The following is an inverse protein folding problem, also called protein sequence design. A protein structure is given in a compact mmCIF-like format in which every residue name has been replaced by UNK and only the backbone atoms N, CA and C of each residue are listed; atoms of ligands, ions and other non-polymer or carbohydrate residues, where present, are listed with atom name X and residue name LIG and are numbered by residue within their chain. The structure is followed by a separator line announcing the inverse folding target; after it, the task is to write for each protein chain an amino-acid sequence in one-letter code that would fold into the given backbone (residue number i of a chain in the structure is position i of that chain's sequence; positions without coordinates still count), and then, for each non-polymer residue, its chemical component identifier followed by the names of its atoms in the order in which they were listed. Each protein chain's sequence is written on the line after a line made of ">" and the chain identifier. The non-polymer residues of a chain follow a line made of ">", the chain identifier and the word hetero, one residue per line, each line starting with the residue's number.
data_IF_642707765445
#
_entry.id   IF_642707765445
#
_cell.length_a   1.000
_cell.length_b   1.000
_cell.length_c   1.000
_cell.angle_alpha   90.00
_cell.angle_beta   90.00
_cell.angle_gamma   90.00
#
_symmetry.space_group_name_H-M   'P 1'
#
loop_
_entity.id
_entity.type
_entity.pdbx_description
1 polymer ?
#
# COMPACT_ATOMS: atom_id res chain seq x y z
N UNK A 1 -0.68 -8.56 18.41
CA UNK A 1 -2.18 -9.74 18.40
C UNK A 1 -2.30 -11.01 19.05
N UNK A 2 -2.82 -11.29 19.65
CA UNK A 2 -2.68 -12.70 20.24
C UNK A 2 -2.91 -14.01 19.03
N UNK A 3 -2.20 -14.59 18.82
CA UNK A 3 -2.46 -16.24 18.01
C UNK A 3 -3.82 -16.74 18.42
N UNK A 4 -4.58 -17.07 17.36
CA UNK A 4 -5.36 -17.60 17.22
C UNK A 4 -7.17 -16.42 17.43
N UNK A 5 -6.86 -15.09 17.42
CA UNK A 5 -7.83 -14.51 17.49
C UNK A 5 -8.27 -13.99 16.13
N UNK A 6 -9.02 -12.99 15.79
CA UNK A 6 -9.47 -12.62 15.10
C UNK A 6 -8.45 -11.93 13.96
N UNK A 7 -7.95 -12.79 12.91
CA UNK A 7 -7.43 -12.25 11.78
C UNK A 7 -7.61 -11.16 10.88
N UNK A 8 -6.61 -10.20 10.96
CA UNK A 8 -6.73 -8.79 10.06
C UNK A 8 -5.21 -8.71 9.04
N UNK A 9 -5.79 -8.59 7.91
CA UNK A 9 -4.41 -8.30 6.89
C UNK A 9 -5.25 -6.46 6.23
N UNK A 10 -3.70 -5.80 6.66
CA UNK A 10 -3.90 -4.39 5.79
C UNK A 10 -2.92 -4.23 5.15
N UNK A 11 -2.99 -3.35 4.61
CA UNK A 11 -2.43 -3.35 2.65
C UNK A 11 -2.43 -1.70 2.78
N UNK A 12 -1.14 -1.08 2.74
CA UNK A 12 -1.00 0.22 2.34
C UNK A 12 -1.42 0.99 1.00
N UNK A 13 -1.59 2.15 1.10
CA UNK A 13 -1.62 2.76 -0.39
C UNK A 13 -0.09 2.90 -0.99
N UNK A 14 0.32 3.18 -2.26
CA UNK A 14 1.64 3.57 -2.86
C UNK A 14 2.42 4.36 -2.08
N UNK A 15 3.51 4.62 -1.98
CA UNK A 15 4.05 5.57 -1.49
C UNK A 15 4.03 5.70 0.16
N UNK A 16 3.70 4.61 0.69
CA UNK A 16 2.71 4.62 1.94
C UNK A 16 4.22 3.03 2.75
N UNK A 17 3.87 2.76 4.00
CA UNK A 17 4.54 1.89 4.56
C UNK A 17 3.36 1.22 5.76
N UNK A 18 3.59 0.01 5.90
CA UNK A 18 2.81 -0.86 7.19
C UNK A 18 2.58 -0.13 8.33
N UNK A 19 3.79 0.65 8.76
CA UNK A 19 3.16 1.47 9.88
C UNK A 19 2.54 3.03 9.74
N UNK A 20 1.67 3.46 8.51
CA UNK A 20 1.09 3.84 8.46
C UNK A 20 -0.45 3.49 8.96
N UNK A 21 -0.51 2.06 9.64
CA UNK A 21 -1.92 1.83 10.86
C UNK A 21 -1.36 1.66 11.75
N UNK A 22 -0.88 2.26 12.66
CA UNK A 22 -0.41 1.94 13.73
C UNK A 22 -1.69 2.22 14.42
N UNK A 23 -1.68 3.95 14.22
CA UNK A 23 -2.41 4.08 14.72
C UNK A 23 -4.30 3.85 14.94
N UNK A 24 -4.31 3.02 13.81
CA UNK A 24 -5.47 2.68 13.40
C UNK A 24 -5.78 1.47 14.16
N UNK A 25 -4.42 0.48 14.40
CA UNK A 25 -4.22 -0.91 15.08
C UNK A 25 -4.19 -0.72 16.47
N UNK A 26 -3.99 0.51 17.40
CA UNK A 26 -4.19 0.85 18.45
C UNK A 26 -5.68 0.79 18.83
N UNK A 27 -6.64 1.45 17.93
CA UNK A 27 -8.18 0.88 18.29
C UNK A 27 -8.27 -0.26 17.98
N UNK A 28 -8.03 -0.98 17.04
CA UNK A 28 -8.80 -2.30 17.27
C UNK A 28 -8.60 -3.19 18.43
N UNK A 29 -9.88 -3.82 18.34
CA UNK A 29 -9.77 -5.25 20.23
C UNK A 29 -8.69 -5.78 20.01
N UNK A 30 -7.59 -5.86 21.27
CA UNK A 30 -5.99 -6.39 21.70
C UNK A 30 -5.93 -7.47 21.20
N UNK A 31 -7.16 -8.69 21.09
CA UNK A 31 -6.80 -9.79 20.84
C UNK A 31 -7.04 -9.65 19.43
N UNK A 32 -7.21 -9.33 18.76
CA UNK A 32 -7.16 -9.81 17.15
C UNK A 32 -5.73 -9.77 16.63
N UNK A 33 -5.63 -10.67 16.30
CA UNK A 33 -4.28 -11.00 15.38
C UNK A 33 -3.94 -10.09 13.80
N UNK A 34 -3.17 -8.88 13.97
CA UNK A 34 -3.08 -8.36 12.84
C UNK A 34 -1.87 -8.09 12.11
N UNK A 35 -1.81 -8.13 10.69
CA UNK A 35 -0.51 -8.29 10.02
C UNK A 35 -1.09 -7.02 9.07
N UNK A 36 -0.21 -5.90 9.26
CA UNK A 36 0.26 -5.38 8.25
C UNK A 36 1.62 -4.92 7.15
N UNK A 37 1.21 -5.19 5.69
CA UNK A 37 2.63 -5.50 4.98
C UNK A 37 2.66 -4.53 4.83
N UNK A 38 4.35 -4.42 4.39
CA UNK A 38 5.14 -3.53 3.53
C UNK A 38 4.82 -3.80 2.25
N UNK A 39 4.38 -3.46 1.20
CA UNK A 39 4.33 -4.12 -0.59
C UNK A 39 5.71 -4.19 -1.13
N UNK A 40 5.61 -4.79 -2.09
CA UNK A 40 7.06 -4.23 -2.93
C UNK A 40 7.30 -3.17 -2.82
N UNK A 41 8.71 -2.84 -3.10
CA UNK A 41 9.15 -1.54 -3.19
C UNK A 41 8.89 -0.10 -2.09
N UNK A 42 8.15 -1.18 -0.92
CA UNK A 42 8.04 -0.21 0.24
C UNK A 42 8.65 -0.30 1.11
N UNK A 43 8.66 0.70 2.63
CA UNK A 43 8.93 -0.11 3.99
C UNK A 43 10.30 -0.98 3.44
N UNK A 44 10.42 -2.11 4.22
CA UNK A 44 11.27 -3.05 4.46
C UNK A 44 11.50 -4.59 3.46
N UNK A 45 10.06 -4.30 2.37
CA UNK A 45 10.01 -5.38 1.39
C UNK A 45 11.14 -5.05 0.31
N UNK A 46 11.42 -6.01 -0.61
CA UNK A 46 12.01 -6.05 -1.55
C UNK A 46 11.56 -5.02 -2.58
N UNK A 47 12.52 -4.38 -3.43
CA UNK A 47 12.50 -2.96 -4.23
C UNK A 47 13.02 -3.63 -5.30
N UNK A 48 12.83 -4.72 -5.72
CA UNK A 48 12.88 -5.81 -6.98
C UNK A 48 11.86 -5.37 -7.92
N UNK A 49 12.18 -5.13 -9.36
CA UNK A 49 10.46 -5.25 -10.42
C UNK A 49 10.38 -6.78 -10.55
N UNK A 50 9.15 -6.74 -11.31
CA UNK A 50 8.74 -6.09 -11.60
C UNK A 50 7.74 -4.74 -10.76
N UNK A 51 7.43 -3.73 -11.01
CA UNK A 51 6.11 -3.04 -10.48
C UNK A 51 4.94 -3.18 -10.94
N UNK A 52 4.45 -4.15 -11.36
CA UNK A 52 2.91 -3.79 -11.85
C UNK A 52 2.33 -4.01 -11.01
N UNK A 53 1.23 -3.60 -10.57
CA UNK A 53 0.00 -4.08 -9.75
C UNK A 53 -0.89 -5.47 -9.95
N UNK A 54 -0.61 -6.25 -10.59
CA UNK A 54 -0.77 -7.54 -10.96
C UNK A 54 0.21 -8.51 -10.00
N UNK A 55 1.73 -7.93 -10.05
CA UNK A 55 2.39 -8.73 -9.56
C UNK A 55 2.79 -8.09 -7.70
N UNK A 56 1.59 -7.09 -7.54
CA UNK A 56 1.17 -6.35 -6.16
C UNK A 56 0.30 -7.42 -5.39
N UNK A 57 -0.76 -7.68 -6.85
CA UNK A 57 -1.85 -8.40 -6.21
C UNK A 57 -1.59 -10.17 -5.46
N UNK A 58 -0.05 -10.61 -6.41
CA UNK A 58 0.16 -12.05 -6.64
C UNK A 58 1.14 -11.77 -5.07
N UNK A 59 1.83 -10.86 -5.24
CA UNK A 59 2.59 -11.33 -3.41
C UNK A 59 1.96 -11.02 -2.69
N UNK A 60 0.58 -10.33 -2.63
CA UNK A 60 -0.20 -10.60 -1.58
C UNK A 60 -0.94 -11.54 -1.58
N UNK A 61 -1.45 -12.16 -1.97
CA UNK A 61 -1.68 -13.59 -2.49
C UNK A 61 -1.02 -14.69 -1.39
N UNK A 62 0.49 -14.61 -1.76
CA UNK A 62 1.69 -15.36 -1.40
C UNK A 62 1.83 -15.00 0.08
N UNK A 63 1.36 -13.71 0.36
CA UNK A 63 1.75 -13.43 2.30
C UNK A 63 0.36 -14.30 2.93
N UNK A 64 -0.83 -13.63 1.97
CA UNK A 64 -1.87 -14.92 2.75
C UNK A 64 -2.06 -16.13 2.85
N UNK A 65 -1.60 -17.40 2.10
CA UNK A 65 -0.98 -18.16 1.95
C UNK A 65 -0.03 -18.56 2.59
N UNK A 66 0.95 -17.85 2.90
CA UNK A 66 2.20 -18.23 3.94
C UNK A 66 1.35 -18.10 5.38
N UNK A 67 0.59 -16.60 5.34
CA UNK A 67 0.11 -16.63 7.20
C UNK A 67 -0.98 -17.73 6.85
N UNK A 68 -1.42 -18.41 6.42
CA UNK A 68 -2.42 -19.51 6.44
C UNK A 68 -3.52 -18.58 6.78
N UNK A 69 -3.95 -17.71 5.87
CA UNK A 69 -5.20 -16.82 6.63
C UNK A 69 -6.59 -17.39 6.11
N UNK A 70 -7.52 -17.32 7.32
CA UNK A 70 -8.95 -17.39 6.77
C UNK A 70 -9.99 -17.23 8.09
N UNK A 71 -11.18 -16.73 7.29
CA UNK A 71 -11.77 -15.90 7.80
C UNK A 71 -11.30 -14.81 8.32
N UNK A 72 -10.53 -13.73 7.24
CA UNK A 72 -9.77 -12.72 7.82
C UNK A 72 -10.47 -11.65 7.56
N UNK A 73 -10.46 -10.46 8.39
CA UNK A 73 -10.97 -9.12 7.39
C UNK A 73 -9.74 -8.43 6.64
N UNK A 74 -10.39 -8.30 5.37
CA UNK A 74 -8.94 -7.47 4.78
C UNK A 74 -8.94 -6.28 4.59
N UNK A 75 -8.11 -5.55 4.36
CA UNK A 75 -8.59 -3.90 4.80
C UNK A 75 -7.48 -3.43 4.13
N UNK A 76 -7.87 -2.76 2.84
CA UNK A 76 -6.82 -2.29 2.15
C UNK A 76 -6.91 -0.77 1.50
N UNK A 77 -6.03 0.61 1.68
CA UNK A 77 -6.16 1.86 1.31
C UNK A 77 -5.61 1.41 -0.26
N UNK A 78 -5.89 2.65 -1.39
CA UNK A 78 -5.77 2.60 -2.70
C UNK A 78 -4.99 1.43 -3.19
N UNK A 79 -4.37 1.50 -3.41
CA UNK A 79 -3.59 0.65 -3.87
C UNK A 79 -3.67 -1.07 -3.80
N UNK A 80 -3.22 -0.70 -2.21
CA UNK A 80 -3.60 -1.84 -1.17
C UNK A 80 -5.09 -2.33 -1.24
N UNK A 81 -6.52 -1.55 -1.16
CA UNK A 81 -7.40 -2.14 -1.63
C UNK A 81 -7.39 -2.76 -3.07
N UNK A 82 -7.44 -2.27 -4.47
CA UNK A 82 -7.19 -2.94 -5.45
C UNK A 82 -6.29 -4.51 -4.77
N UNK A 83 -5.56 -4.69 -4.56
CA UNK A 83 -4.90 -6.14 -4.13
C UNK A 83 -5.25 -6.87 -2.77
N UNK A 84 -6.11 -6.11 -2.50
CA UNK A 84 -7.04 -7.06 -1.56
C UNK A 84 -8.40 -7.54 -2.22
N UNK A 85 -8.83 -6.84 -3.33
CA UNK A 85 -9.46 -6.99 -4.26
C UNK A 85 -9.24 -8.28 -5.32
N UNK A 86 -7.91 -8.17 -5.92
CA UNK A 86 -6.92 -8.81 -6.21
C UNK A 86 -6.98 -10.77 -5.41
N UNK A 87 -6.62 -10.08 -4.36
CA UNK A 87 -6.50 -11.84 -3.78
C UNK A 87 -8.45 -12.23 -3.33
N UNK A 88 -9.10 -11.53 -3.27
CA UNK A 88 -10.21 -12.38 -2.70
C UNK A 88 -11.04 -12.34 -4.21
N UNK A 89 -11.05 -12.07 -5.04
CA UNK A 89 -11.29 -12.57 -6.67
C UNK A 89 -10.71 -13.64 -7.04
N UNK A 90 -9.40 -14.68 -6.55
CA UNK A 90 -8.71 -15.57 -6.68
C UNK A 90 -8.79 -16.43 -6.01
N UNK A 91 -8.78 -16.43 -4.62
CA UNK A 91 -9.44 -17.22 -3.06
C UNK A 91 -10.26 -16.38 -2.46
N UNK A 92 -11.59 -16.37 -2.33
CA UNK A 92 -12.55 -15.57 -1.38
C UNK A 92 -12.24 -16.07 0.08
N UNK A 93 -11.77 -17.70 0.56
CA UNK A 93 -11.96 -18.26 1.80
C UNK A 93 -10.99 -17.30 2.69
N UNK A 94 -9.86 -17.04 2.02
CA UNK A 94 -8.63 -15.45 2.71
C UNK A 94 -9.97 -14.51 3.80
N UNK A 95 -10.84 -14.20 3.32
CA UNK A 95 -11.59 -13.15 3.65
C UNK A 95 -13.08 -13.62 3.75
N UNK A 96 -13.66 -12.93 5.04
CA UNK A 96 -15.28 -12.99 5.07
C UNK A 96 -15.76 -11.43 5.18
N UNK A 97 -14.94 -10.45 5.57
CA UNK A 97 -15.18 -9.16 4.94
C UNK A 97 -14.07 -8.40 4.37
N UNK A 98 -14.07 -7.37 3.91
CA UNK A 98 -13.35 -6.17 2.99
C UNK A 98 -14.03 -4.90 3.67
N UNK A 99 -12.72 -4.29 3.76
CA UNK A 99 -12.88 -2.60 4.23
C UNK A 99 -11.91 -1.96 3.00
N UNK A 100 -12.45 -1.42 2.42
CA UNK A 100 -11.53 -0.83 0.87
C UNK A 100 -11.72 0.65 0.88
N UNK A 101 -10.43 0.92 1.43
CA UNK A 101 -10.65 2.88 1.40
C UNK A 101 -10.17 3.17 0.12
N UNK A 102 -10.57 4.01 -0.70
CA UNK A 102 -10.45 4.67 -1.94
C UNK A 102 -9.41 3.78 -2.79
N UNK A 103 -10.21 2.70 -3.08
CA UNK A 103 -9.53 1.66 -3.50
C UNK A 103 -9.28 2.01 -4.77
N UNK A 104 -8.21 1.46 -5.48
CA UNK A 104 -7.66 1.73 -6.94
C UNK A 104 -8.24 0.95 -8.31
N UNK A 105 -9.67 1.13 -8.17
CA UNK A 105 -10.84 0.36 -9.09
C UNK A 105 -11.14 1.03 -10.05
N UNK A 106 -10.68 1.12 -11.20
CA UNK A 106 -11.27 1.95 -12.18
C UNK A 106 -12.39 1.39 -13.06
N UNK A 107 -12.95 1.96 -13.92
CA UNK A 107 -14.31 1.57 -15.44
C UNK A 107 -13.12 0.88 -16.26
N UNK A 108 -13.80 0.11 -16.48
CA UNK A 108 -12.59 -0.60 -17.76
C UNK A 108 -12.93 0.45 -19.13
N UNK A 109 -13.25 1.27 -19.04
CA UNK A 109 -13.06 2.31 -20.15
C UNK A 109 -11.67 3.49 -19.76
N UNK A 110 -11.58 3.14 -18.27
CA UNK A 110 -10.65 4.47 -18.28
C UNK A 110 -9.44 3.89 -18.15
N UNK A 111 -8.94 2.31 -17.90
CA UNK A 111 -8.43 1.34 -17.97
C UNK A 111 -7.56 1.79 -19.51
N UNK A 112 -8.46 1.82 -20.60
CA UNK A 112 -8.05 1.45 -21.98
C UNK A 112 -7.68 2.76 -22.29
N UNK A 113 -8.47 3.78 -21.96
CA UNK A 113 -7.85 5.63 -22.11
C UNK A 113 -6.69 5.64 -21.25
N UNK A 114 -6.08 5.38 -20.24
CA UNK A 114 -5.02 5.46 -19.33
C UNK A 114 -3.64 5.02 -20.57
N UNK A 115 -4.00 3.57 -20.85
CA UNK A 115 -3.15 2.82 -21.61
C UNK A 115 -2.59 3.51 -22.78
N UNK A 116 -3.44 3.90 -23.58
CA UNK A 116 -3.14 5.15 -24.53
C UNK A 116 -2.44 5.81 -24.59
N UNK A 117 -3.01 6.91 -23.26
CA UNK A 117 -2.09 7.82 -22.57
C UNK A 117 -0.34 7.46 -21.77
N UNK A 118 -0.27 6.24 -21.73
CA UNK A 118 0.95 5.64 -20.89
C UNK A 118 2.80 6.17 -21.97
N UNK A 119 2.36 7.04 -22.39
CA UNK A 119 3.87 7.56 -22.82
C UNK A 119 4.86 7.87 -22.07
N UNK A 120 4.58 8.07 -20.97
CA UNK A 120 5.35 8.76 -20.08
C UNK A 120 6.25 7.64 -19.27
N UNK A 121 7.74 8.71 -19.41
CA UNK A 121 8.60 7.77 -18.78
C UNK A 121 8.95 7.99 -17.27
N UNK A 122 9.19 7.24 -16.42
CA UNK A 122 9.44 6.96 -14.90
C UNK A 122 10.08 8.17 -14.71
N UNK A 123 11.12 8.57 -15.38
CA UNK A 123 11.87 9.98 -15.04
C UNK A 123 10.82 11.20 -15.29
N UNK A 124 9.82 11.09 -16.23
CA UNK A 124 9.33 12.30 -16.39
C UNK A 124 7.99 12.18 -15.67
N UNK A 125 7.48 11.59 -14.50
CA UNK A 125 6.86 11.41 -13.69
C UNK A 125 7.05 12.26 -12.41
N UNK A 126 6.08 13.07 -11.87
CA UNK A 126 6.94 14.22 -10.88
C UNK A 126 6.84 13.71 -10.05
N UNK A 127 6.08 12.41 -9.28
CA UNK A 127 6.92 11.86 -8.15
C UNK A 127 8.14 11.40 -7.92
N UNK A 128 9.14 11.00 -9.14
CA UNK A 128 10.37 10.44 -9.81
C UNK A 128 11.57 11.54 -9.20
N UNK A 129 10.86 13.26 -9.42
CA UNK A 129 11.43 13.92 -8.75
C UNK A 129 11.90 14.53 -7.26
N UNK A 130 10.77 13.95 -6.53
CA UNK A 130 10.44 13.82 -5.31
C UNK A 130 12.23 13.93 -4.51
N UNK A 131 12.57 14.13 -3.87
CA UNK A 131 13.59 14.32 -2.44
C UNK A 131 13.62 12.84 -2.08
N UNK A 132 14.67 12.30 -2.48
CA UNK A 132 14.62 10.99 -1.39
C UNK A 132 15.38 10.88 -0.38
N UNK A 133 16.42 11.91 -0.11
CA UNK A 133 17.54 12.08 1.12
C UNK A 133 17.25 12.89 2.10
N UNK A 134 17.38 12.45 3.31
CA UNK A 134 17.07 13.89 4.26
C UNK A 134 17.95 13.06 5.42
N UNK A 135 18.47 14.49 6.33
CA UNK A 135 19.77 14.88 7.38
C UNK A 135 19.00 13.58 8.76
N UNK A 136 17.69 13.99 8.72
CA UNK A 136 17.15 13.35 9.80
C UNK A 136 15.66 13.29 9.91
N UNK A 137 14.82 12.10 10.36
CA UNK A 137 13.63 12.16 10.13
C UNK A 137 12.96 13.97 10.99
N UNK A 138 13.10 14.59 11.68
CA UNK A 138 12.91 15.54 11.87
C UNK A 138 12.90 17.03 10.69
N UNK A 139 13.80 16.74 9.99
CA UNK A 139 13.97 17.44 8.82
C UNK A 139 13.07 16.94 7.53
N UNK A 140 12.67 15.54 7.37
CA UNK A 140 11.05 15.33 7.09
C UNK A 140 9.72 15.85 7.63
N UNK A 141 10.05 16.11 8.71
CA UNK A 141 8.45 16.20 9.37
C UNK A 141 8.40 17.80 9.32
N UNK A 142 9.59 18.52 9.55
CA UNK A 142 9.38 20.23 9.11
C UNK A 142 9.21 20.36 7.62
N UNK A 143 10.14 19.64 6.78
CA UNK A 143 9.55 19.71 5.47
C UNK A 143 8.15 20.05 5.03
N UNK A 144 7.60 18.95 5.52
CA UNK A 144 6.19 18.26 5.10
C UNK A 144 4.81 19.26 5.93
N UNK A 145 5.22 19.21 7.07
CA UNK A 145 3.97 19.56 7.89
C UNK A 145 3.01 20.26 7.00
N UNK A 146 3.49 21.62 6.29
CA UNK A 146 2.38 22.52 5.92
C UNK A 146 2.29 22.15 5.14
N UNK A 147 2.46 20.81 4.20
CA UNK A 147 1.76 20.86 2.77
C UNK A 147 1.16 19.81 2.22
N UNK A 148 -0.35 19.80 1.73
CA UNK A 148 -1.07 19.10 1.57
C UNK A 148 -0.33 17.62 0.67
N UNK A 149 -0.64 16.25 1.07
CA UNK A 149 -2.12 16.23 1.90
C UNK A 149 -1.50 16.14 3.77
N UNK A 150 -0.06 16.15 4.30
CA UNK A 150 0.18 15.62 5.65
C UNK A 150 -0.26 16.82 6.30
N UNK A 151 -0.54 18.06 6.03
CA UNK A 151 -0.81 18.76 6.92
C UNK A 151 -2.88 19.13 7.69
N UNK A 152 -3.20 18.10 6.80
CA UNK A 152 -4.50 17.68 7.76
C UNK A 152 -4.56 16.18 8.06
N UNK A 153 -3.35 15.68 7.96
CA UNK A 153 -3.65 14.39 8.73
C UNK A 153 -3.41 14.45 10.67
N UNK A 154 -3.75 13.18 11.26
CA UNK A 154 -3.51 13.47 12.70
C UNK A 154 -2.01 13.36 12.81
N UNK A 155 -1.39 14.13 13.77
CA UNK A 155 0.03 14.42 14.01
C UNK A 155 0.47 13.04 14.20
N UNK A 156 -0.20 11.99 14.98
CA UNK A 156 0.59 10.79 14.94
C UNK A 156 0.75 10.09 13.73
N UNK A 157 -0.16 10.18 13.30
CA UNK A 157 -0.02 9.28 11.83
C UNK A 157 0.99 9.83 11.03
N UNK A 158 0.92 11.28 11.14
CA UNK A 158 2.10 11.86 9.77
C UNK A 158 3.57 11.85 11.23
N UNK A 159 3.41 11.30 12.00
CA UNK A 159 5.19 11.12 12.50
C UNK A 159 5.17 9.74 12.47
N UNK A 160 3.89 8.62 12.67
CA UNK A 160 4.78 7.35 12.26
C UNK A 160 4.90 7.35 10.65
N UNK A 161 4.02 8.22 9.52
CA UNK A 161 4.90 8.12 8.20
C UNK A 161 6.29 8.52 7.97
N UNK A 162 6.49 9.63 8.91
CA UNK A 162 7.62 10.26 8.93
C UNK A 162 8.73 9.31 9.28
N UNK A 163 9.06 8.77 10.52
CA UNK A 163 9.47 7.85 11.37
C UNK A 163 9.90 6.41 10.65
N UNK A 164 8.91 5.97 10.22
CA UNK A 164 9.38 5.01 9.51
C UNK A 164 9.13 4.61 7.81
N UNK A 165 8.90 5.51 7.37
CA UNK A 165 9.29 6.15 5.80
C UNK A 165 10.51 6.17 5.54
N UNK A 166 11.21 6.32 6.48
CA UNK A 166 12.52 6.64 6.36
C UNK A 166 13.50 5.15 6.69
N UNK A 167 14.30 5.23 6.23
CA UNK A 167 16.03 3.99 6.08
C UNK A 167 17.10 4.55 6.32
N UNK A 168 17.87 4.16 7.07
CA UNK A 168 19.44 4.92 7.62
C UNK A 168 20.09 4.41 5.96
N UNK A 169 20.76 5.56 5.66
CA UNK A 169 21.66 5.09 4.36
C UNK A 169 22.73 4.07 4.65
N UNK A 170 22.48 2.83 4.09
CA UNK A 170 23.94 2.18 4.25
C UNK A 170 25.17 2.26 4.61
N UNK A 171 26.16 3.00 3.75
CA UNK A 171 27.31 3.73 3.74
C UNK A 171 27.37 5.45 4.04
N UNK A 172 26.65 5.90 4.46
CA UNK A 172 26.90 7.11 5.07
C UNK A 172 26.22 7.56 6.21
N UNK A 173 25.78 9.13 6.47
CA UNK A 173 25.04 10.20 7.57
C UNK A 173 23.73 10.03 7.11
N UNK A 174 22.84 9.97 7.96
CA UNK A 174 21.53 10.24 7.21
C UNK A 174 20.54 9.32 6.88
N UNK A 175 19.50 9.32 5.58
CA UNK A 175 18.21 8.68 5.80
C UNK A 175 17.82 8.44 3.99
N UNK A 176 17.29 7.56 3.61
CA UNK A 176 16.33 7.77 2.12
C UNK A 176 15.33 7.16 2.63
N UNK A 177 14.00 7.77 1.67
CA UNK A 177 12.59 7.42 1.25
C UNK A 177 12.84 5.60 1.15
N UNK A 178 11.99 5.28 2.15
CA UNK A 178 11.58 4.03 2.19
C UNK A 178 11.12 3.21 0.49
N UNK A 179 10.36 3.93 0.68
CA UNK A 179 10.01 3.85 -1.66
C UNK A 179 10.72 5.20 -1.81
N UNK A 180 11.86 4.94 -2.86
CA UNK A 180 12.12 6.07 -3.79
C UNK A 180 11.28 6.47 -4.70
N UNK A 181 11.22 7.92 -4.83
CA UNK A 181 10.52 8.64 -5.48
C UNK A 181 10.40 7.71 -7.29
N UNK A 182 11.44 7.12 -7.32
CA UNK A 182 11.53 6.94 -8.65
C UNK A 182 10.76 5.28 -8.59
N UNK A 183 10.89 4.42 -7.76
CA UNK A 183 10.06 3.18 -7.14
C UNK A 183 8.67 3.53 -7.31
N UNK A 184 8.04 4.40 -6.39
CA UNK A 184 6.84 5.34 -6.38
C UNK A 184 6.21 5.66 -8.07
N UNK A 185 6.81 6.18 -8.53
CA UNK A 185 6.82 6.73 -10.21
C UNK A 185 6.22 5.00 -11.26
N UNK A 186 7.41 4.33 -10.51
CA UNK A 186 6.81 2.91 -11.49
C UNK A 186 6.28 2.42 -11.15
N UNK A 187 5.49 2.91 -9.87
CA UNK A 187 4.58 1.85 -9.33
C UNK A 187 3.20 2.55 -9.96
N UNK A 188 3.00 3.73 -9.78
CA UNK A 188 1.94 4.73 -10.18
C UNK A 188 1.19 4.59 -11.91
N UNK A 189 2.96 3.80 -12.59
CA UNK A 189 2.76 3.55 -14.15
C UNK A 189 2.47 1.90 -14.75
N UNK A 190 3.16 1.46 -13.71
CA UNK A 190 1.97 -0.10 -13.54
C UNK A 190 0.85 -0.40 -13.34
N UNK A 191 0.28 0.37 -13.47
CA UNK A 191 -1.34 -0.07 -12.96
C UNK A 191 -2.48 0.17 -14.10
N UNK A 192 -1.57 0.26 -15.25
CA UNK A 192 -2.20 -0.12 -16.46
C UNK A 192 -2.99 -0.73 -17.25
N UNK A 193 -2.44 -2.23 -16.52
CA UNK A 193 -2.58 -3.32 -17.18
C UNK A 193 -3.63 -3.43 -16.11
N UNK A 194 -3.62 -3.43 -14.93
CA UNK A 194 -4.44 -3.91 -13.88
C UNK A 194 -6.22 -3.82 -13.71
N UNK A 195 -7.01 -5.12 -14.88
CA UNK A 195 -8.05 -4.88 -14.99
C UNK A 195 -8.94 -5.96 -13.91
N UNK A 196 -9.29 -5.29 -12.89
CA UNK A 196 -10.13 -6.34 -11.90
C UNK A 196 -11.32 -6.68 -12.39
N UNK A 197 -11.57 -6.03 -13.23
CA UNK A 197 -13.39 -6.09 -13.50
C UNK A 197 -14.00 -7.61 -13.17
N UNK A 198 -13.02 -8.49 -13.98
CA UNK A 198 -13.64 -10.02 -14.52
C UNK A 198 -13.50 -11.08 -12.85
N UNK A 199 -12.54 -10.66 -12.22
CA UNK A 199 -12.15 -11.01 -10.65
C UNK A 199 -13.61 -10.19 -9.67
N UNK A 200 -13.53 -9.19 -9.39
CA UNK A 200 -14.77 -7.88 -8.82
C UNK A 200 -15.78 -9.24 -8.64
N UNK A 201 -16.50 -9.64 -10.04
CA UNK A 201 -17.93 -10.16 -10.36
C UNK A 201 -18.07 -11.68 -9.56
N UNK A 202 -16.90 -12.25 -9.58
CA UNK A 202 -17.04 -13.78 -8.18
C UNK A 202 -16.29 -13.02 -6.83
N UNK A 203 -16.50 -12.13 -6.51
CA UNK A 203 -16.65 -11.75 -4.99
C UNK A 203 -17.84 -11.88 -4.46
N UNK A 204 -18.31 -12.44 -3.48
CA UNK A 204 -19.23 -12.84 -2.67
C UNK A 204 -19.47 -12.52 -1.46
N UNK A 205 -17.85 -11.52 -0.80
CA UNK A 205 -17.39 -11.64 0.83
C UNK A 205 -17.98 -9.86 0.85
N UNK A 206 -18.80 -9.42 1.73
CA UNK A 206 -19.21 -8.49 1.88
C UNK A 206 -18.02 -7.43 1.73
N UNK A 207 -18.63 -6.38 1.31
CA UNK A 207 -17.44 -5.49 1.65
C UNK A 207 -17.70 -3.97 2.02
N UNK A 208 -16.92 -3.25 2.07
CA UNK A 208 -17.46 -1.71 2.80
C UNK A 208 -16.01 -0.94 2.09
N UNK A 209 -17.10 0.01 1.21
CA UNK A 209 -16.10 0.98 0.37
C UNK A 209 -16.22 2.22 0.84
N UNK A 210 -15.16 3.15 1.44
CA UNK A 210 -14.83 4.29 1.72
C UNK A 210 -14.66 5.65 0.95
#
# INVERSE_FOLDING_TARGET
>A
GRPGGQQVLLAHATGFHARCWDQVVAKLPPDWQIFAVDMRGHGRSSNSQPFTWEQFGDDLLRVCEHLKLKDAIGVGHSMGGHCITHVTGHNAAFFKHLVLVDPVIFDPELYSAKREQASMSVEDHPVAKRRNYFASVNEMLERFSDRMPYKVWQREVFEDYCQYGLLPVADGEGYELACPGYVEASIYLGNFDANLYQLIRNIEVPAVVL
#
